data_IF_202179354651
#
_entry.id   IF_202179354651
#
_cell.length_a   1.000
_cell.length_b   1.000
_cell.length_c   1.000
_cell.angle_alpha   90.00
_cell.angle_beta   90.00
_cell.angle_gamma   90.00
#
_symmetry.space_group_name_H-M   'P 1'
#
loop_
_entity.id
_entity.type
_entity.pdbx_description
1 polymer ?
#
# COMPACT_ATOMS: atom_id res chain seq x y z
N UNK A 1 -15.57 9.49 -6.13
CA UNK A 1 -15.46 8.87 -5.06
C UNK A 1 -14.96 9.49 -4.13
N UNK A 2 -15.32 9.15 -3.01
CA UNK A 2 -14.82 9.98 -1.61
C UNK A 2 -14.04 8.76 -0.39
N UNK A 3 -13.45 8.89 -0.20
CA UNK A 3 -12.58 8.03 0.94
C UNK A 3 -12.48 8.56 2.14
N UNK A 4 -12.44 8.36 3.45
CA UNK A 4 -11.92 9.37 4.54
C UNK A 4 -11.91 7.94 5.38
N UNK A 5 -10.02 8.76 6.00
CA UNK A 5 -9.82 7.59 7.31
C UNK A 5 -10.13 8.68 8.45
N UNK A 6 -10.52 7.19 9.65
CA UNK A 6 -11.29 7.81 11.37
C UNK A 6 -10.07 7.10 11.93
N UNK A 7 -8.96 7.37 11.60
CA UNK A 7 -7.60 6.76 12.44
C UNK A 7 -7.28 5.48 12.03
N UNK A 8 -6.27 4.91 13.22
CA UNK A 8 -5.88 3.85 13.18
C UNK A 8 -6.91 2.84 13.99
N UNK A 9 -7.09 1.37 13.78
CA UNK A 9 -7.66 0.87 14.56
C UNK A 9 -6.51 -0.27 15.45
N UNK A 10 -5.17 -0.64 14.79
CA UNK A 10 -4.18 -0.70 15.30
C UNK A 10 -2.86 -0.38 14.57
N UNK A 11 -1.78 0.06 15.46
CA UNK A 11 -0.33 0.35 15.18
C UNK A 11 -0.30 -0.56 13.26
N UNK A 12 0.63 0.14 12.78
CA UNK A 12 0.80 -0.25 11.28
C UNK A 12 1.95 -0.98 11.99
N UNK A 13 2.27 -2.37 11.73
CA UNK A 13 3.09 -3.62 11.76
C UNK A 13 4.28 -4.35 10.41
N UNK A 14 5.21 -4.35 10.92
CA UNK A 14 6.33 -4.42 9.51
C UNK A 14 6.39 -6.24 9.44
N UNK A 15 6.29 -6.83 8.44
CA UNK A 15 5.45 -8.46 8.40
C UNK A 15 6.54 -9.00 7.76
N UNK A 16 7.06 -8.66 6.80
CA UNK A 16 8.28 -8.89 6.23
C UNK A 16 9.41 -7.83 5.42
N UNK A 17 10.27 -8.35 5.45
CA UNK A 17 11.14 -7.31 4.48
C UNK A 17 12.50 -8.17 3.80
N UNK A 18 12.45 -7.84 2.53
CA UNK A 18 13.19 -8.46 1.46
C UNK A 18 14.20 -7.21 0.69
N UNK A 19 14.75 -7.85 0.55
CA UNK A 19 16.30 -7.25 -0.49
C UNK A 19 16.83 -8.44 -1.59
N UNK A 20 16.42 -7.46 -2.90
CA UNK A 20 17.25 -8.33 -4.27
C UNK A 20 18.13 -7.53 -4.67
N UNK A 21 18.82 -8.49 -5.58
CA UNK A 21 19.82 -7.58 -6.56
C UNK A 21 18.89 -8.23 -8.19
N UNK A 22 18.88 -6.96 -8.74
CA UNK A 22 18.38 -7.50 -9.78
C UNK A 22 19.09 -6.84 -11.29
N UNK A 23 19.99 -7.48 -11.95
CA UNK A 23 20.28 -7.23 -13.22
C UNK A 23 19.11 -7.09 -14.16
N UNK A 24 18.81 -5.48 -14.41
CA UNK A 24 18.27 -5.13 -15.56
C UNK A 24 19.14 -4.61 -16.88
N UNK A 25 20.31 -4.76 -16.80
CA UNK A 25 20.97 -4.75 -17.69
C UNK A 25 22.38 -5.41 -17.92
N UNK A 26 23.00 -5.08 -18.84
CA UNK A 26 24.83 -6.50 -18.34
C UNK A 26 25.48 -5.39 -18.15
N UNK A 27 25.26 -4.60 -17.53
CA UNK A 27 26.62 -3.33 -16.77
C UNK A 27 25.79 -3.11 -15.87
N UNK A 28 24.84 -3.13 -14.82
CA UNK A 28 24.80 -2.48 -13.67
C UNK A 28 23.68 -3.10 -13.05
N UNK A 29 24.27 -3.52 -11.94
CA UNK A 29 23.36 -4.29 -10.90
C UNK A 29 22.62 -3.40 -10.25
N UNK A 30 21.30 -3.65 -9.73
CA UNK A 30 20.44 -2.75 -9.01
C UNK A 30 19.91 -3.64 -7.91
N UNK A 31 20.21 -2.99 -6.62
CA UNK A 31 19.29 -3.25 -5.40
C UNK A 31 18.15 -2.45 -5.52
N UNK A 32 17.17 -3.82 -4.70
CA UNK A 32 15.06 -3.34 -4.70
C UNK A 32 15.76 -3.85 -3.13
N UNK A 33 14.53 -2.54 -2.20
CA UNK A 33 14.29 -3.75 -1.23
C UNK A 33 12.99 -3.29 -1.13
N UNK A 34 12.19 -4.24 -0.38
CA UNK A 34 10.66 -4.15 -0.24
C UNK A 34 10.21 -4.47 1.57
N UNK A 35 9.20 -3.54 1.63
CA UNK A 35 8.77 -3.75 2.91
C UNK A 35 7.77 -4.35 2.92
N UNK A 36 6.75 -5.42 3.82
CA UNK A 36 5.50 -5.36 3.93
C UNK A 36 5.40 -5.34 5.14
N UNK A 37 3.99 -3.88 4.63
CA UNK A 37 3.58 -3.24 6.41
C UNK A 37 2.26 -3.88 6.39
N UNK A 38 1.60 -4.59 7.93
CA UNK A 38 0.08 -4.92 7.87
C UNK A 38 -0.10 -3.53 8.28
N UNK A 39 -1.20 -2.72 7.85
CA UNK A 39 -1.99 -1.77 8.28
C UNK A 39 -3.23 -1.90 8.49
N UNK A 40 -3.81 -1.85 9.60
CA UNK A 40 -5.30 -1.75 9.77
C UNK A 40 -6.15 -0.27 10.15
N UNK A 41 -7.01 0.23 9.54
CA UNK A 41 -7.47 1.45 9.24
C UNK A 41 -8.82 1.58 9.59
N UNK A 42 -9.28 2.13 10.24
CA UNK A 42 -10.72 2.54 9.76
C UNK A 42 -10.87 3.69 8.96
N UNK A 43 -11.71 3.32 8.11
CA UNK A 43 -12.08 4.19 7.12
C UNK A 43 -13.73 3.49 6.49
N UNK A 44 -14.34 4.77 5.67
CA UNK A 44 -14.99 5.06 5.03
C UNK A 44 -14.78 5.50 3.72
N UNK A 45 -15.55 4.59 2.83
CA UNK A 45 -15.58 4.52 1.45
C UNK A 45 -17.26 4.74 0.58
N UNK A 46 -17.26 5.87 -0.34
CA UNK A 46 -18.48 5.68 -1.71
C UNK A 46 -17.78 6.42 -2.77
N UNK A 47 -18.58 5.53 -3.34
CA UNK A 47 -18.64 5.81 -5.00
C UNK A 47 -19.58 5.83 -5.39
N UNK A 48 -19.48 7.41 -6.62
CA UNK A 48 -20.96 8.05 -6.91
C UNK A 48 -20.81 8.00 -8.39
N UNK A 49 -21.34 7.97 -9.23
CA UNK A 49 -21.84 8.19 -11.01
C UNK A 49 -23.10 8.79 -11.18
N UNK A 50 -22.82 9.85 -11.69
CA UNK A 50 -23.77 10.77 -12.20
C UNK A 50 -24.20 11.45 -10.94
N UNK A 51 -23.54 11.64 -9.74
CA UNK A 51 -24.19 12.04 -8.36
C UNK A 51 -25.04 11.00 -7.21
N UNK A 52 -25.40 10.30 -7.80
CA UNK A 52 -26.10 8.82 -7.50
C UNK A 52 -24.73 7.77 -6.76
N UNK A 53 -25.17 7.71 -5.61
CA UNK A 53 -24.03 6.98 -4.28
C UNK A 53 -24.68 5.33 -5.44
N UNK A 54 -23.32 4.71 -5.71
CA UNK A 54 -23.19 3.31 -6.53
C UNK A 54 -22.72 2.57 -5.36
N UNK A 55 -22.15 2.90 -4.45
CA UNK A 55 -20.91 1.88 -3.98
C UNK A 55 -20.76 2.14 -2.39
N UNK A 56 -20.37 1.58 -1.82
CA UNK A 56 -20.32 2.00 -0.07
C UNK A 56 -21.00 2.63 0.49
N UNK A 57 -20.70 3.34 1.89
CA UNK A 57 -21.31 4.25 2.64
C UNK A 57 -20.41 5.64 3.52
N UNK A 58 -20.47 6.48 2.92
CA UNK A 58 -19.69 7.39 3.30
C UNK A 58 -19.66 7.54 5.11
N UNK A 59 -21.03 7.29 5.69
CA UNK A 59 -21.30 7.86 7.01
C UNK A 59 -21.17 6.72 7.83
N UNK A 60 -20.50 5.39 7.67
CA UNK A 60 -20.13 4.04 7.79
C UNK A 60 -18.75 3.38 7.97
N UNK A 61 -17.77 3.90 9.30
CA UNK A 61 -16.78 3.92 8.97
C UNK A 61 -16.35 2.08 9.05
N UNK A 62 -15.61 1.41 8.77
CA UNK A 62 -15.03 0.24 8.60
C UNK A 62 -13.75 -0.45 9.23
N UNK A 63 -13.90 -1.03 9.95
CA UNK A 63 -12.39 -1.23 10.47
C UNK A 63 -11.64 -2.83 8.92
N UNK A 64 -10.59 -2.14 8.75
CA UNK A 64 -10.31 -2.70 7.66
C UNK A 64 -8.40 -3.01 7.33
N UNK A 65 -8.52 -4.58 7.23
CA UNK A 65 -6.70 -5.09 7.25
C UNK A 65 -6.60 -4.81 6.09
N UNK A 66 -5.14 -4.06 5.53
CA UNK A 66 -4.27 -4.46 4.54
C UNK A 66 -2.91 -4.85 4.73
N UNK A 67 -2.72 -5.51 3.81
CA UNK A 67 -0.95 -5.73 3.53
C UNK A 67 -0.16 -5.06 2.54
N UNK A 68 -0.09 -3.87 2.25
CA UNK A 68 0.87 -3.01 1.34
C UNK A 68 2.27 -3.73 1.23
N UNK A 69 3.28 -3.35 0.42
CA UNK A 69 3.79 -3.58 -0.16
C UNK A 69 4.24 -2.30 -0.40
N UNK A 70 5.66 -1.41 0.72
CA UNK A 70 6.81 -0.22 -0.03
C UNK A 70 7.95 -1.00 -0.58
N UNK A 71 8.78 -0.12 -1.14
CA UNK A 71 9.79 -0.51 -2.23
C UNK A 71 10.35 0.99 -2.86
N UNK A 72 11.61 0.98 -2.73
CA UNK A 72 12.70 1.77 -2.87
C UNK A 72 13.91 0.96 -3.56
N UNK A 73 14.51 1.69 -4.41
CA UNK A 73 15.71 1.50 -5.11
C UNK A 73 16.81 2.53 -4.65
N UNK A 74 17.58 1.91 -3.71
CA UNK A 74 18.87 2.11 -2.89
C UNK A 74 19.89 2.71 -4.18
N UNK A 75 20.10 2.26 -5.06
CA UNK A 75 21.09 2.28 -6.05
C UNK A 75 20.90 2.76 -7.17
N UNK A 76 19.14 3.25 -7.71
CA UNK A 76 18.97 3.45 -8.96
C UNK A 76 18.99 5.62 -8.43
N UNK A 77 18.28 6.00 -7.57
CA UNK A 77 18.71 7.18 -7.11
C UNK A 77 18.35 7.29 -5.91
N UNK A 78 19.69 7.80 -5.43
CA UNK A 78 19.58 7.96 -3.78
C UNK A 78 18.54 9.08 -3.10
N UNK A 79 17.90 9.53 -3.88
CA UNK A 79 16.73 10.46 -3.59
C UNK A 79 15.72 9.91 -3.70
N UNK A 80 15.29 8.52 -4.18
CA UNK A 80 13.85 8.22 -4.21
C UNK A 80 13.99 7.39 -2.69
N UNK A 81 12.55 8.27 -2.67
CA UNK A 81 11.54 8.09 -1.48
C UNK A 81 10.75 6.59 -1.62
N UNK A 82 10.38 5.84 -0.81
CA UNK A 82 9.86 4.59 -0.43
C UNK A 82 7.99 4.99 -1.04
N UNK A 83 8.20 4.19 -2.42
CA UNK A 83 6.95 3.70 -2.91
C UNK A 83 5.75 2.71 -2.64
N UNK A 84 4.61 2.99 -2.42
CA UNK A 84 3.47 1.73 -2.47
C UNK A 84 3.83 1.33 -3.87
N UNK A 85 4.38 -0.32 -3.58
CA UNK A 85 4.72 -1.06 -5.11
C UNK A 85 3.13 -2.11 -4.90
N UNK A 86 2.37 -2.80 -4.10
CA UNK A 86 1.79 -3.54 -4.16
C UNK A 86 0.76 -3.72 -3.22
N UNK A 87 -0.96 -4.19 -3.01
CA UNK A 87 -1.59 -4.75 -1.98
C UNK A 87 -1.70 -6.02 -2.70
N UNK A 88 -1.38 -6.59 -1.15
CA UNK A 88 -1.19 -8.42 -0.47
C UNK A 88 -2.88 -8.67 -0.70
N UNK A 89 -3.35 -9.41 -1.42
CA UNK A 89 -4.69 -9.97 -1.64
C UNK A 89 -4.97 -11.28 -0.57
N UNK A 90 -5.74 -11.77 0.03
CA UNK A 90 -5.97 -13.25 0.37
C UNK A 90 -6.20 -13.88 -0.49
N UNK A 91 -5.63 -14.75 -1.05
CA UNK A 91 -6.92 -16.09 -2.11
C UNK A 91 -7.92 -16.75 -1.37
N UNK A 92 -9.30 -15.95 -1.56
CA UNK A 92 -10.23 -16.92 -0.67
C UNK A 92 -10.48 -18.18 -0.91
#
# INVERSE_FOLDING_TARGET
MSWQSHGRASPPQTVNLTAAKIMMDKTTDHEIVQVTVRVNLKQSVAIYKGGKLIGGNPNEPQDIEEFIVLEKWPTRDVYEDWKIAARLTRKA
#
